data_IF_544106077295
#
_entry.id   IF_544106077295
#
_cell.length_a   1.000
_cell.length_b   1.000
_cell.length_c   1.000
_cell.angle_alpha   90.00
_cell.angle_beta   90.00
_cell.angle_gamma   90.00
#
_symmetry.space_group_name_H-M   'P 1'
#
loop_
_entity.id
_entity.type
_entity.pdbx_description
1 polymer ?
#
# COMPACT_ATOMS: atom_id res chain seq x y z
N UNK A 1 47.16 -9.48 -6.58
CA UNK A 1 46.21 -10.19 -7.39
C UNK A 1 44.65 -10.09 -7.25
N UNK A 2 43.79 -9.50 -8.06
CA UNK A 2 42.31 -9.26 -8.19
C UNK A 2 41.76 -10.95 -7.49
N UNK A 3 40.43 -10.55 -6.71
CA UNK A 3 39.93 -11.31 -6.46
C UNK A 3 38.70 -11.09 -6.90
N UNK A 4 38.39 -11.71 -8.55
CA UNK A 4 37.01 -11.48 -8.90
C UNK A 4 35.92 -11.85 -8.15
N UNK A 5 35.22 -11.07 -7.90
CA UNK A 5 33.97 -10.70 -7.44
C UNK A 5 32.92 -11.10 -8.71
N UNK A 6 32.79 -12.77 -8.55
CA UNK A 6 31.94 -13.86 -9.10
C UNK A 6 30.22 -12.45 -9.36
N UNK A 7 30.37 -11.91 -9.95
CA UNK A 7 28.50 -11.52 -10.29
C UNK A 7 27.82 -13.03 -10.44
N UNK A 8 27.22 -13.13 -8.94
CA UNK A 8 25.83 -13.43 -9.34
C UNK A 8 24.90 -13.62 -10.80
N UNK A 9 25.19 -14.72 -11.44
CA UNK A 9 24.39 -15.00 -12.53
C UNK A 9 22.84 -15.18 -12.02
N UNK A 10 21.91 -14.70 -12.98
CA UNK A 10 20.58 -15.00 -12.50
C UNK A 10 20.61 -16.52 -13.05
N UNK A 11 20.21 -17.59 -12.37
CA UNK A 11 20.44 -18.90 -13.13
C UNK A 11 18.87 -19.55 -13.28
N UNK A 12 17.58 -18.33 -13.62
CA UNK A 12 16.86 -18.21 -13.78
C UNK A 12 16.39 -17.99 -15.35
N UNK A 13 16.48 -19.28 -16.56
CA UNK A 13 16.34 -18.80 -17.59
C UNK A 13 14.93 -18.65 -18.33
N UNK A 14 13.60 -18.54 -17.24
CA UNK A 14 12.11 -19.18 -17.24
C UNK A 14 11.85 -17.56 -17.92
N UNK A 15 11.12 -17.97 -19.66
CA UNK A 15 10.59 -17.15 -20.06
C UNK A 15 9.37 -16.45 -19.76
N UNK A 16 9.36 -15.01 -20.02
CA UNK A 16 7.52 -14.66 -19.54
C UNK A 16 6.54 -16.11 -19.45
N UNK A 17 5.87 -16.33 -18.79
CA UNK A 17 4.29 -16.97 -19.31
C UNK A 17 3.78 -16.74 -20.64
N UNK A 18 3.39 -17.91 -21.31
CA UNK A 18 2.97 -17.17 -22.26
C UNK A 18 1.49 -17.75 -22.26
N UNK A 19 0.47 -17.19 -22.62
CA UNK A 19 -0.92 -17.28 -23.21
C UNK A 19 -1.69 -18.32 -23.77
N UNK A 20 -1.63 -19.39 -23.32
CA UNK A 20 -2.16 -21.07 -23.78
C UNK A 20 -3.51 -21.57 -23.24
N UNK A 21 -4.19 -22.21 -24.22
CA UNK A 21 -5.07 -23.09 -23.77
C UNK A 21 -4.87 -23.67 -22.49
N UNK A 22 -5.18 -24.20 -21.56
CA UNK A 22 -4.91 -24.74 -19.88
C UNK A 22 -5.36 -26.07 -20.50
N UNK A 23 -5.87 -27.08 -21.72
CA UNK A 23 -6.08 -28.17 -22.00
C UNK A 23 -5.15 -28.46 -23.29
N UNK A 24 -5.40 -27.91 -24.71
CA UNK A 24 -5.05 -28.26 -25.60
C UNK A 24 -3.61 -27.88 -25.42
N UNK A 25 -3.13 -26.71 -24.91
CA UNK A 25 -1.69 -25.87 -24.92
C UNK A 25 -1.23 -25.05 -26.19
N UNK A 26 -2.53 -24.56 -26.75
CA UNK A 26 -2.66 -23.63 -27.98
C UNK A 26 -2.47 -22.42 -27.62
N UNK A 27 -2.10 -21.75 -28.33
CA UNK A 27 -1.62 -20.14 -28.04
C UNK A 27 -2.88 -19.37 -28.10
N UNK A 28 -3.47 -18.77 -26.97
CA UNK A 28 -4.33 -17.78 -27.33
C UNK A 28 -3.54 -16.29 -27.69
N UNK A 29 -4.55 -15.37 -28.42
CA UNK A 29 -4.41 -14.02 -28.87
C UNK A 29 -4.03 -13.28 -27.71
N UNK A 30 -2.99 -12.27 -27.85
CA UNK A 30 -2.78 -11.85 -26.67
C UNK A 30 -3.58 -10.28 -26.29
N UNK A 31 -4.94 -10.26 -27.05
CA UNK A 31 -5.51 -9.79 -27.31
C UNK A 31 -7.03 -10.17 -26.12
N UNK A 32 -6.65 -11.16 -26.10
CA UNK A 32 -8.02 -12.46 -25.14
C UNK A 32 -7.05 -12.61 -23.27
N UNK A 33 -7.85 -11.94 -22.64
CA UNK A 33 -7.58 -12.43 -21.26
C UNK A 33 -7.45 -13.73 -20.98
N UNK A 34 -6.51 -14.20 -20.32
CA UNK A 34 -6.13 -15.50 -19.59
C UNK A 34 -5.57 -15.96 -18.43
N UNK A 35 -5.83 -16.48 -17.49
CA UNK A 35 -5.36 -16.95 -16.28
C UNK A 35 -4.40 -16.38 -15.97
N UNK A 36 -3.17 -16.41 -17.03
CA UNK A 36 -1.59 -15.68 -16.62
C UNK A 36 -1.82 -14.48 -17.12
N UNK A 37 -2.68 -13.50 -17.94
CA UNK A 37 -2.55 -12.41 -18.04
C UNK A 37 -2.63 -11.45 -16.58
N UNK A 38 -3.12 -11.76 -15.42
CA UNK A 38 -3.22 -10.75 -14.17
C UNK A 38 -1.91 -10.97 -13.68
N UNK A 39 -1.49 -12.54 -13.67
CA UNK A 39 0.06 -12.21 -12.83
C UNK A 39 1.14 -12.04 -13.49
N UNK A 40 0.85 -11.79 -14.78
CA UNK A 40 2.19 -11.47 -15.92
C UNK A 40 2.12 -10.09 -15.49
N UNK A 41 1.05 -8.93 -15.59
CA UNK A 41 1.25 -7.61 -14.89
C UNK A 41 1.47 -7.38 -13.65
N UNK A 42 1.15 -8.02 -13.16
CA UNK A 42 1.24 -8.17 -11.80
C UNK A 42 3.14 -8.26 -11.34
N UNK A 43 3.84 -8.82 -12.20
CA UNK A 43 5.01 -9.36 -12.60
C UNK A 43 5.84 -7.90 -13.25
N UNK A 44 5.20 -6.93 -14.29
CA UNK A 44 5.69 -6.04 -14.27
C UNK A 44 6.20 -4.98 -13.34
N UNK A 45 4.60 -4.86 -12.38
CA UNK A 45 4.63 -4.09 -11.34
C UNK A 45 5.55 -4.43 -10.54
N UNK A 46 5.99 -5.83 -9.82
CA UNK A 46 7.03 -6.48 -8.97
C UNK A 46 8.31 -5.81 -9.53
N UNK A 47 8.74 -6.14 -10.94
CA UNK A 47 10.16 -5.82 -11.65
C UNK A 47 10.33 -4.11 -10.72
N UNK A 48 9.77 -3.76 -11.42
CA UNK A 48 9.87 -2.11 -10.79
C UNK A 48 9.77 -1.55 -9.42
N UNK A 49 9.62 -1.88 -8.42
CA UNK A 49 9.27 -2.23 -6.93
C UNK A 49 10.34 -2.44 -6.43
N UNK A 50 10.99 -3.84 -7.35
CA UNK A 50 12.62 -4.24 -7.17
C UNK A 50 13.55 -3.94 -7.40
N UNK A 51 13.20 -2.55 -8.71
CA UNK A 51 14.10 -1.73 -9.17
C UNK A 51 14.44 -0.57 -8.12
N UNK A 52 13.03 0.14 -7.96
CA UNK A 52 12.53 1.39 -6.96
C UNK A 52 13.93 0.73 -5.78
N UNK A 53 13.25 -0.20 -5.30
CA UNK A 53 13.99 -0.67 -3.45
C UNK A 53 15.70 -0.72 -4.05
N UNK A 54 15.99 -1.26 -5.02
CA UNK A 54 17.62 -1.35 -5.13
C UNK A 54 18.09 0.03 -5.74
N UNK A 55 17.36 0.94 -6.01
CA UNK A 55 17.92 2.49 -6.59
C UNK A 55 17.92 3.12 -5.51
N UNK A 56 16.92 2.81 -4.26
CA UNK A 56 16.87 3.63 -2.60
C UNK A 56 17.63 3.30 -2.09
N UNK A 57 18.33 1.84 -2.00
CA UNK A 57 18.97 1.51 -1.01
C UNK A 57 20.60 1.97 -1.37
N UNK A 58 20.89 2.48 -2.67
CA UNK A 58 22.22 2.72 -3.59
C UNK A 58 22.18 4.32 -3.45
N UNK A 59 21.02 4.87 -3.39
CA UNK A 59 20.90 6.43 -2.97
C UNK A 59 21.79 6.76 -1.40
N UNK A 60 22.16 7.46 -1.82
CA UNK A 60 23.02 7.81 0.05
C UNK A 60 22.50 9.15 0.54
N UNK A 61 21.86 10.22 -0.09
CA UNK A 61 21.19 11.08 0.48
C UNK A 61 20.27 11.45 0.57
N UNK A 62 18.84 11.65 1.00
CA UNK A 62 17.53 12.07 1.13
C UNK A 62 17.15 12.58 0.05
N UNK A 63 17.98 13.83 -0.15
CA UNK A 63 17.51 14.05 -2.08
C UNK A 63 17.29 13.17 -2.82
N UNK A 64 19.14 12.57 -3.35
CA UNK A 64 18.75 11.54 -4.17
C UNK A 64 18.26 9.83 -3.86
N UNK A 65 17.60 10.34 -2.78
CA UNK A 65 16.62 8.70 -2.34
C UNK A 65 15.00 9.54 -3.09
N UNK A 66 15.18 10.69 -2.96
CA UNK A 66 13.49 11.55 -3.17
C UNK A 66 13.36 11.79 -5.01
N UNK A 67 14.72 11.64 -5.19
CA UNK A 67 14.60 11.45 -7.39
C UNK A 67 14.48 10.40 -7.38
N UNK A 68 14.42 9.29 -6.55
CA UNK A 68 14.88 7.83 -7.17
C UNK A 68 12.64 7.26 -6.67
N UNK A 69 12.61 8.21 -6.22
CA UNK A 69 11.16 8.35 -5.51
C UNK A 69 10.10 8.94 -6.97
N UNK A 70 10.34 10.00 -6.96
CA UNK A 70 10.30 10.62 -8.38
C UNK A 70 10.25 9.79 -9.77
N UNK A 71 11.21 9.31 -9.88
CA UNK A 71 11.92 8.48 -11.15
C UNK A 71 11.02 7.58 -11.53
N UNK A 72 10.79 6.48 -10.23
CA UNK A 72 10.21 5.24 -10.44
C UNK A 72 8.54 5.75 -10.35
N UNK A 73 8.04 6.66 -9.54
CA UNK A 73 6.62 7.27 -9.44
C UNK A 73 6.12 7.50 -11.17
N UNK A 74 7.02 8.16 -12.16
CA UNK A 74 7.02 8.25 -13.11
C UNK A 74 6.90 6.69 -14.53
N UNK A 75 7.77 6.00 -13.86
CA UNK A 75 8.19 4.55 -14.46
C UNK A 75 6.43 4.09 -14.17
N UNK A 76 5.99 3.66 -12.94
CA UNK A 76 5.02 3.08 -13.04
C UNK A 76 3.38 3.98 -13.59
N UNK A 77 3.71 5.22 -13.16
CA UNK A 77 2.21 5.95 -14.32
C UNK A 77 2.52 5.35 -16.00
N UNK A 78 3.87 5.74 -16.09
CA UNK A 78 3.90 5.21 -17.83
C UNK A 78 3.26 3.49 -17.93
N UNK A 79 3.82 2.36 -16.91
CA UNK A 79 3.43 1.53 -17.24
C UNK A 79 1.81 1.25 -17.67
N UNK A 80 0.88 2.14 -16.80
CA UNK A 80 -0.42 1.83 -17.01
C UNK A 80 -0.92 1.70 -18.66
N UNK A 81 -0.31 3.03 -18.83
CA UNK A 81 -1.15 3.20 -20.10
C UNK A 81 -0.08 2.43 -21.52
N UNK A 82 1.14 1.77 -21.25
CA UNK A 82 2.09 0.66 -22.61
C UNK A 82 2.27 -0.18 -21.95
N UNK A 83 2.10 -0.83 -20.61
CA UNK A 83 2.49 -2.53 -20.26
C UNK A 83 0.94 -3.00 -19.81
N UNK A 84 -0.09 -2.32 -19.39
CA UNK A 84 -1.72 -3.03 -19.22
C UNK A 84 -2.06 -3.48 -20.70
N UNK A 85 -2.68 -4.30 -20.29
CA UNK A 85 -3.18 -5.06 -21.72
C UNK A 85 -4.59 -4.26 -21.76
N UNK A 86 -5.24 -3.97 -23.00
CA UNK A 86 -6.59 -3.30 -22.83
C UNK A 86 -7.81 -3.93 -22.55
N UNK A 87 -7.65 -5.05 -21.82
CA UNK A 87 -8.87 -5.75 -21.55
C UNK A 87 -8.92 -5.31 -19.46
N UNK A 88 -7.23 -4.99 -19.46
CA UNK A 88 -7.63 -4.65 -18.12
C UNK A 88 -7.43 -2.69 -17.41
N UNK A 89 -7.93 -2.60 -19.07
CA UNK A 89 -7.86 -0.79 -18.85
C UNK A 89 -9.45 -0.70 -18.38
N UNK A 90 -9.54 0.46 -17.05
CA UNK A 90 -10.72 1.00 -16.28
C UNK A 90 -11.65 1.23 -17.36
N UNK A 91 -11.09 2.46 -18.08
CA UNK A 91 -11.66 2.70 -18.97
C UNK A 91 -12.75 2.63 -20.32
N UNK A 92 -11.76 1.38 -20.90
CA UNK A 92 -12.25 0.48 -21.92
C UNK A 92 -13.83 -0.55 -21.65
N UNK A 93 -14.81 0.03 -22.23
CA UNK A 93 -15.87 -1.10 -22.25
C UNK A 93 -15.45 -2.90 -21.77
N UNK A 94 -16.07 -3.46 -21.06
CA UNK A 94 -15.89 -4.93 -21.09
C UNK A 94 -16.94 -5.57 -22.09
N UNK A 95 -15.63 -6.43 -23.13
CA UNK A 95 -16.33 -7.03 -23.95
C UNK A 95 -17.26 -8.72 -23.57
N UNK A 96 -18.14 -8.83 -24.09
CA UNK A 96 -19.01 -9.84 -23.78
C UNK A 96 -18.51 -11.85 -23.50
N UNK A 97 -17.53 -11.43 -24.55
CA UNK A 97 -16.97 -12.71 -24.54
C UNK A 97 -15.68 -12.81 -23.90
N UNK A 98 -15.76 -12.25 -22.92
CA UNK A 98 -14.66 -12.13 -21.93
C UNK A 98 -14.93 -13.00 -20.64
N UNK A 99 -14.17 -13.36 -19.84
CA UNK A 99 -14.52 -14.31 -18.52
C UNK A 99 -14.94 -13.36 -17.86
N UNK A 100 -15.73 -13.80 -16.92
CA UNK A 100 -16.56 -12.79 -16.05
C UNK A 100 -15.56 -12.10 -14.65
N UNK A 101 -14.51 -12.75 -14.40
CA UNK A 101 -13.60 -12.59 -13.56
C UNK A 101 -12.49 -11.40 -14.15
N UNK A 102 -12.77 -10.49 -15.55
CA UNK A 102 -12.37 -9.66 -15.75
C UNK A 102 -12.38 -8.16 -14.92
N UNK A 103 -13.33 -7.88 -14.79
CA UNK A 103 -14.14 -6.97 -14.39
C UNK A 103 -13.24 -6.57 -12.41
N UNK A 104 -13.24 -7.99 -12.24
CA UNK A 104 -12.87 -7.99 -10.91
C UNK A 104 -11.04 -7.91 -10.70
N UNK A 105 -10.33 -8.72 -11.90
CA UNK A 105 -9.13 -8.36 -12.09
C UNK A 105 -8.86 -6.97 -12.57
N UNK A 106 -9.46 -6.52 -12.91
CA UNK A 106 -9.22 -4.46 -13.23
C UNK A 106 -9.15 -3.87 -12.09
N UNK A 107 -10.38 -4.05 -11.35
CA UNK A 107 -10.38 -3.69 -10.38
C UNK A 107 -9.16 -4.06 -9.13
N UNK A 108 -8.67 -5.07 -9.16
CA UNK A 108 -7.35 -6.01 -8.00
C UNK A 108 -6.43 -5.04 -8.48
N UNK A 109 -6.42 -4.72 -10.02
CA UNK A 109 -5.00 -4.56 -10.47
C UNK A 109 -5.09 -3.15 -10.22
N UNK A 110 -6.07 -2.32 -9.98
CA UNK A 110 -6.61 -1.03 -9.74
C UNK A 110 -5.64 -0.39 -8.13
N UNK A 111 -6.50 -1.93 -7.55
CA UNK A 111 -6.00 -1.76 -5.90
C UNK A 111 -4.33 -1.25 -5.38
N UNK A 112 -3.83 -2.78 -6.20
CA UNK A 112 -2.68 -3.01 -6.40
C UNK A 112 -1.55 -1.97 -6.64
N UNK A 113 -2.04 -1.31 -8.17
CA UNK A 113 -1.30 -0.12 -8.47
C UNK A 113 -1.10 0.93 -7.70
N UNK A 114 -2.33 1.43 -7.22
CA UNK A 114 -2.21 2.40 -6.25
C UNK A 114 -1.96 2.32 -5.22
N UNK A 115 -1.68 0.93 -4.35
CA UNK A 115 -0.85 0.64 -3.23
C UNK A 115 0.62 1.07 -3.71
N UNK A 116 0.88 0.29 -4.73
CA UNK A 116 2.48 0.07 -5.19
C UNK A 116 2.87 1.48 -5.10
N UNK A 117 1.94 2.57 -5.62
CA UNK A 117 2.52 3.93 -5.76
C UNK A 117 2.52 4.30 -4.15
N UNK A 118 1.74 3.96 -3.63
CA UNK A 118 1.94 4.44 -1.48
C UNK A 118 3.17 4.21 -1.09
N UNK A 119 3.58 2.96 -2.15
CA UNK A 119 4.75 2.34 -1.71
C UNK A 119 6.53 3.20 -1.88
N UNK A 120 5.95 3.71 -2.91
CA UNK A 120 6.98 4.13 -3.52
C UNK A 120 7.37 5.12 -3.03
N UNK A 121 6.61 5.97 -2.38
CA UNK A 121 6.65 6.98 -1.66
C UNK A 121 6.48 6.92 -0.19
N UNK A 122 6.19 5.67 0.30
CA UNK A 122 6.41 5.60 2.03
C UNK A 122 7.47 6.48 2.91
N UNK A 123 8.80 6.38 2.36
CA UNK A 123 9.38 7.26 2.85
C UNK A 123 9.36 8.72 3.36
N UNK A 124 8.82 9.60 2.98
CA UNK A 124 8.98 10.58 2.57
C UNK A 124 6.90 11.24 2.94
N UNK A 125 6.15 10.18 3.08
CA UNK A 125 4.37 10.60 3.22
C UNK A 125 4.56 11.50 4.33
N UNK A 126 5.02 11.30 5.88
CA UNK A 126 4.95 12.14 6.99
C UNK A 126 5.63 13.47 6.36
N UNK A 127 6.81 13.36 5.79
CA UNK A 127 7.37 14.74 5.98
C UNK A 127 6.85 15.54 4.46
N UNK A 128 6.10 14.97 3.33
CA UNK A 128 5.31 15.58 2.64
C UNK A 128 4.11 16.83 3.61
N UNK A 129 3.61 16.53 4.77
CA UNK A 129 3.13 16.98 5.04
C UNK A 129 3.05 18.44 5.81
N UNK A 130 4.66 18.28 5.99
CA UNK A 130 5.38 19.52 6.66
C UNK A 130 6.07 20.20 6.05
N UNK A 131 7.13 19.49 5.04
CA UNK A 131 7.91 19.91 3.94
C UNK A 131 7.45 20.21 2.32
N UNK A 132 6.69 21.31 1.94
CA UNK A 132 6.83 21.55 0.58
C UNK A 132 7.77 20.54 -0.46
N UNK A 133 8.64 20.39 -0.03
CA UNK A 133 9.76 20.18 -1.35
C UNK A 133 8.98 18.36 -1.18
N UNK A 134 8.43 18.06 -0.51
CA UNK A 134 7.52 16.38 -0.67
C UNK A 134 6.09 16.92 -1.43
N UNK A 135 5.48 17.63 -1.75
CA UNK A 135 4.26 18.13 -1.90
C UNK A 135 3.79 17.12 -2.90
N UNK A 136 4.83 16.54 -4.07
CA UNK A 136 4.13 15.40 -4.75
C UNK A 136 3.74 14.47 -4.71
N UNK A 137 4.46 14.25 -3.14
CA UNK A 137 4.77 12.51 -2.25
C UNK A 137 2.90 12.62 -1.66
N UNK A 138 3.01 13.75 -1.03
CA UNK A 138 1.57 13.76 -0.40
C UNK A 138 -0.28 13.87 -1.52
N UNK A 139 0.14 14.80 -2.57
CA UNK A 139 -0.60 14.67 -3.68
C UNK A 139 -0.88 13.42 -4.00
N UNK A 140 0.04 12.28 -4.19
CA UNK A 140 0.17 11.29 -4.69
C UNK A 140 -0.42 10.29 -4.07
N UNK A 141 0.33 10.24 -3.06
CA UNK A 141 -0.95 9.18 -2.06
C UNK A 141 -1.79 9.80 -1.37
N UNK A 142 -2.58 10.36 -1.20
CA UNK A 142 -3.84 10.88 -0.90
C UNK A 142 -4.62 10.50 -2.38
N UNK A 143 -4.17 10.76 -3.23
CA UNK A 143 -5.04 9.97 -4.98
C UNK A 143 -4.87 8.82 -4.67
N UNK A 144 -4.14 7.92 -4.74
CA UNK A 144 -3.58 6.80 -4.55
C UNK A 144 -5.03 6.00 -3.24
N UNK A 145 -4.86 6.60 -1.73
CA UNK A 145 -5.75 6.33 -1.30
C UNK A 145 -7.18 6.43 -1.61
N UNK A 146 -7.48 7.73 -2.02
CA UNK A 146 -8.91 7.05 -2.50
C UNK A 146 -8.85 6.74 -3.51
N UNK A 147 -8.55 6.47 -4.57
CA UNK A 147 -8.71 5.43 -5.38
C UNK A 147 -8.87 3.86 -4.62
N UNK A 148 -7.66 3.24 -3.94
CA UNK A 148 -7.90 2.09 -3.20
C UNK A 148 -8.97 1.79 -2.45
N UNK A 149 -9.91 3.16 -2.03
CA UNK A 149 -11.28 2.69 -0.58
C UNK A 149 -12.34 3.34 -1.61
N UNK A 150 -12.08 4.08 -2.94
CA UNK A 150 -13.40 4.01 -3.70
C UNK A 150 -13.28 2.59 -4.45
N UNK A 151 -12.45 2.04 -4.64
CA UNK A 151 -12.46 0.34 -5.56
C UNK A 151 -12.63 -0.42 -4.42
N UNK A 152 -12.32 -0.96 -2.93
CA UNK A 152 -12.59 -1.40 -2.07
C UNK A 152 -14.17 -1.40 -1.57
N UNK A 153 -14.75 -0.39 -1.85
CA UNK A 153 -16.07 -0.32 -1.41
C UNK A 153 -17.17 -0.81 -2.96
N UNK A 154 -16.91 -0.23 -4.03
CA UNK A 154 -17.89 -1.04 -5.00
C UNK A 154 -17.09 -2.71 -5.19
N UNK A 155 -17.18 -3.40 -4.11
CA UNK A 155 -17.10 -4.82 -3.97
C UNK A 155 -18.27 -5.52 -3.06
N UNK A 156 -19.12 -4.41 -2.71
CA UNK A 156 -19.81 -4.78 -1.93
C UNK A 156 -21.43 -5.28 -3.02
N UNK A 157 -20.97 -5.03 -4.01
CA UNK A 157 -22.44 -4.58 -5.30
C UNK A 157 -21.77 -6.09 -5.93
N UNK A 158 -20.63 -6.79 -6.31
CA UNK A 158 -20.34 -7.98 -6.92
C UNK A 158 -20.35 -8.96 -6.46
N UNK A 159 -20.84 -10.40 -6.61
CA UNK A 159 -20.28 -11.68 -6.05
C UNK A 159 -19.08 -11.86 -6.52
N UNK A 160 -18.07 -11.18 -6.44
CA UNK A 160 -17.17 -11.65 -6.88
C UNK A 160 -15.57 -12.49 -5.99
N UNK A 161 -14.85 -12.94 -6.00
CA UNK A 161 -13.82 -13.20 -5.25
C UNK A 161 -13.06 -12.40 -4.03
N UNK A 162 -12.92 -12.59 -2.81
CA UNK A 162 -12.73 -11.88 -1.92
C UNK A 162 -10.99 -12.14 -2.09
N UNK A 163 -10.81 -10.88 -2.84
CA UNK A 163 -9.09 -10.61 -2.70
C UNK A 163 -8.60 -10.49 -1.19
N UNK A 164 -7.85 -11.03 -0.16
CA UNK A 164 -7.26 -11.23 1.23
C UNK A 164 -6.32 -9.94 1.13
N UNK A 165 -5.71 -9.84 0.04
CA UNK A 165 -4.67 -8.61 0.35
C UNK A 165 -5.14 -7.41 0.61
N UNK A 166 -6.04 -6.97 -0.19
CA UNK A 166 -7.25 -5.47 -0.60
C UNK A 166 -7.58 -5.31 1.21
N UNK A 167 -7.61 -6.26 1.95
CA UNK A 167 -7.77 -5.72 3.51
C UNK A 167 -6.59 -4.69 3.61
N UNK A 168 -4.98 -5.31 3.85
CA UNK A 168 -4.18 -4.73 4.49
C UNK A 168 -3.84 -3.46 3.56
N UNK A 169 -4.28 -3.45 1.98
CA UNK A 169 -4.32 -2.18 1.18
C UNK A 169 -5.48 -1.02 1.61
N UNK A 170 -6.47 -1.97 2.28
CA UNK A 170 -7.40 -0.32 2.71
C UNK A 170 -6.99 0.02 4.12
N UNK A 171 -6.34 -0.58 4.54
CA UNK A 171 -5.95 -0.22 5.81
C UNK A 171 -4.64 0.79 5.44
N UNK A 172 -3.81 0.62 5.05
CA UNK A 172 -2.73 1.88 4.63
C UNK A 172 -3.64 3.10 3.83
N UNK A 173 -4.47 2.90 2.75
CA UNK A 173 -4.78 3.85 2.43
C UNK A 173 -5.54 4.48 3.35
N UNK A 174 -6.25 4.03 4.12
CA UNK A 174 -7.22 4.60 5.53
C UNK A 174 -6.08 5.44 6.46
N UNK A 175 -4.71 4.93 6.69
CA UNK A 175 -3.90 5.71 7.47
C UNK A 175 -3.58 6.81 6.89
N UNK A 176 -2.75 6.46 5.08
CA UNK A 176 -3.02 8.09 4.23
C UNK A 176 -3.80 9.41 4.87
N UNK A 177 -5.02 8.62 4.38
CA UNK A 177 -6.08 9.91 5.00
C UNK A 177 -6.12 10.09 6.34
N UNK A 178 -5.97 9.35 7.05
CA UNK A 178 -5.93 9.89 8.90
C UNK A 178 -4.64 11.10 8.69
N UNK A 179 -3.69 10.46 7.92
CA UNK A 179 -2.53 11.50 8.28
C UNK A 179 -2.62 12.84 8.07
N UNK A 180 -3.52 12.73 6.17
CA UNK A 180 -4.12 14.03 5.74
C UNK A 180 -4.95 14.90 6.63
N UNK A 181 -5.65 14.33 7.03
CA UNK A 181 -6.59 14.94 8.03
C UNK A 181 -6.20 15.61 9.41
N UNK A 182 -5.16 14.91 9.53
CA UNK A 182 -4.20 15.59 10.94
C UNK A 182 -3.44 16.85 10.38
N UNK A 183 -3.55 17.13 9.07
CA UNK A 183 -2.48 18.50 8.67
C UNK A 183 -3.94 19.43 7.92
N UNK A 184 -5.17 18.91 8.28
CA UNK A 184 -6.40 20.26 7.38
C UNK A 184 -7.24 20.42 8.66
N UNK A 185 -7.54 21.52 8.63
CA UNK A 185 -8.91 22.09 9.22
C UNK A 185 -10.16 21.73 8.91
N UNK A 186 -10.81 21.61 10.25
CA UNK A 186 -12.35 21.24 9.84
C UNK A 186 -12.89 22.03 9.27
N UNK A 187 -12.89 23.04 8.95
CA UNK A 187 -13.59 23.95 7.83
C UNK A 187 -13.08 23.49 6.29
N UNK A 188 -12.17 23.11 6.15
CA UNK A 188 -11.89 22.16 4.54
C UNK A 188 -12.91 21.44 4.44
N UNK A 189 -13.73 21.25 2.93
CA UNK A 189 -14.22 20.25 2.79
C UNK A 189 -13.69 18.79 2.19
N UNK A 190 -12.86 18.71 1.91
CA UNK A 190 -11.74 17.67 2.00
C UNK A 190 -11.65 16.75 3.18
N UNK A 191 -11.31 17.79 4.71
CA UNK A 191 -11.34 16.76 5.72
C UNK A 191 -12.62 16.35 5.91
N UNK A 192 -13.80 16.67 5.82
CA UNK A 192 -15.53 16.06 5.69
C UNK A 192 -15.12 14.67 4.72
N UNK A 193 -14.69 14.72 3.56
CA UNK A 193 -14.73 14.04 2.61
C UNK A 193 -13.80 12.66 3.26
N UNK A 194 -12.86 12.83 3.75
CA UNK A 194 -11.67 11.96 4.36
C UNK A 194 -12.31 11.24 5.06
N UNK A 195 -12.20 12.10 5.81
CA UNK A 195 -12.83 11.02 7.76
C UNK A 195 -14.13 10.22 6.72
N UNK A 196 -15.02 10.52 6.05
CA UNK A 196 -16.18 9.75 5.75
C UNK A 196 -15.41 8.52 5.06
N UNK A 197 -14.62 8.76 4.21
CA UNK A 197 -14.24 7.64 3.69
C UNK A 197 -13.30 6.55 4.72
N UNK A 198 -12.68 7.40 5.44
CA UNK A 198 -11.87 6.48 6.82
C UNK A 198 -12.85 5.37 7.49
N UNK A 199 -13.92 6.29 7.98
CA UNK A 199 -15.46 5.45 8.66
C UNK A 199 -16.15 4.26 7.55
N UNK A 200 -16.40 4.84 6.31
CA UNK A 200 -16.67 3.35 5.53
C UNK A 200 -15.69 2.11 5.26
N UNK A 201 -14.24 2.80 5.50
CA UNK A 201 -13.47 1.86 5.60
C UNK A 201 -13.32 0.85 7.07
N UNK A 202 -13.80 1.51 7.54
CA UNK A 202 -13.61 0.57 9.13
C UNK A 202 -14.78 -0.23 8.99
N UNK A 203 -16.03 0.20 8.59
CA UNK A 203 -16.97 -0.32 8.54
C UNK A 203 -16.74 -1.83 7.45
N UNK A 204 -16.16 -1.54 6.61
CA UNK A 204 -15.67 -2.69 5.39
C UNK A 204 -14.80 -3.33 6.14
N UNK A 205 -13.89 -3.01 6.63
CA UNK A 205 -12.88 -4.13 7.54
C UNK A 205 -13.81 -4.78 8.36
N UNK A 206 -14.84 -4.36 8.99
CA UNK A 206 -15.36 -4.86 10.14
C UNK A 206 -15.68 -5.97 10.04
N UNK A 207 -16.38 -6.38 8.77
CA UNK A 207 -17.11 -7.84 7.81
C UNK A 207 -16.29 -8.49 8.06
N UNK A 208 -14.96 -8.51 7.99
CA UNK A 208 -14.00 -9.81 8.31
C UNK A 208 -13.33 -10.06 9.79
N UNK A 209 -14.54 -10.47 10.25
CA UNK A 209 -14.27 -11.08 11.74
C UNK A 209 -12.75 -11.93 12.02
N UNK A 210 -12.60 -12.58 11.45
CA UNK A 210 -11.97 -13.52 10.94
C UNK A 210 -10.40 -13.26 10.65
N UNK A 211 -10.19 -12.07 10.24
CA UNK A 211 -9.35 -11.59 9.22
C UNK A 211 -8.14 -10.92 10.18
N UNK A 212 -7.50 -11.17 11.05
CA UNK A 212 -7.09 -10.49 12.16
C UNK A 212 -6.25 -9.41 11.40
N UNK A 213 -5.45 -8.51 10.09
CA UNK A 213 -5.39 -7.93 9.02
C UNK A 213 -6.65 -6.81 9.28
N UNK A 214 -7.70 -7.23 9.33
CA UNK A 214 -8.51 -6.26 9.35
C UNK A 214 -9.05 -5.86 10.60
N UNK A 215 -9.31 -6.68 11.61
CA UNK A 215 -9.80 -6.72 12.82
C UNK A 215 -8.65 -5.27 13.59
N UNK A 216 -7.57 -5.66 13.11
CA UNK A 216 -6.14 -4.66 14.03
C UNK A 216 -6.27 -3.82 13.18
N UNK A 217 -6.16 -3.82 11.59
CA UNK A 217 -6.46 -2.18 10.84
C UNK A 217 -7.67 -1.61 11.42
N UNK A 218 -8.48 -2.28 11.34
CA UNK A 218 -10.18 -1.52 12.18
C UNK A 218 -9.43 -0.14 13.32
N UNK A 219 -9.42 -1.15 14.17
CA UNK A 219 -8.89 -0.34 15.24
C UNK A 219 -7.48 0.63 15.10
N UNK A 220 -6.35 -0.11 14.90
CA UNK A 220 -5.74 1.38 14.26
C UNK A 220 -6.23 2.37 13.78
N UNK A 221 -6.99 2.17 12.48
CA UNK A 221 -7.82 3.50 12.30
C UNK A 221 -9.19 3.93 12.88
N UNK A 222 -9.88 3.67 14.14
CA UNK A 222 -10.25 4.02 14.70
C UNK A 222 -9.55 4.75 15.92
N UNK A 223 -8.49 3.98 16.36
CA UNK A 223 -7.90 5.18 16.86
C UNK A 223 -7.15 6.27 16.68
N UNK A 224 -6.79 6.74 15.30
CA UNK A 224 -6.26 7.79 14.37
C UNK A 224 -7.27 8.17 14.42
N UNK A 225 -8.51 7.82 14.30
CA UNK A 225 -9.60 9.26 14.10
C UNK A 225 -10.45 9.70 15.28
N UNK A 226 -9.91 9.23 16.87
CA UNK A 226 -10.62 9.22 17.76
C UNK A 226 -9.32 10.34 18.39
N UNK A 227 -7.92 9.64 18.26
CA UNK A 227 -7.01 10.94 18.71
C UNK A 227 -6.84 12.22 17.43
N UNK A 228 -7.21 12.19 16.75
CA UNK A 228 -7.32 13.65 15.58
C UNK A 228 -8.67 14.60 16.28
N UNK A 229 -10.10 13.61 17.04
CA UNK A 229 -10.89 14.56 17.45
C UNK A 229 -10.33 15.13 19.24
N UNK A 230 -9.45 14.41 19.55
CA UNK A 230 -9.01 14.81 20.82
C UNK A 230 -7.79 16.54 20.81
N UNK A 231 -7.12 16.00 19.13
CA UNK A 231 -6.15 17.41 18.90
C UNK A 231 -6.99 18.52 18.68
N UNK A 232 -8.21 18.16 17.66
CA UNK A 232 -9.11 19.40 17.67
C UNK A 232 -10.05 20.23 19.08
N UNK A 233 -10.22 19.42 20.05
CA UNK A 233 -10.34 19.84 21.40
C UNK A 233 -9.48 20.80 22.18
N UNK A 234 -8.08 20.17 21.63
CA UNK A 234 -6.99 20.74 22.71
C UNK A 234 -6.93 22.08 21.76
N UNK A 235 -6.94 23.49 22.45
CA UNK A 235 -6.49 24.71 21.59
C UNK A 235 -5.29 25.13 21.56
N UNK A 236 -4.30 23.44 21.50
CA UNK A 236 -2.83 23.83 21.58
C UNK A 236 -2.16 23.47 20.03
N UNK A 237 -2.42 24.51 19.29
CA UNK A 237 -1.75 24.39 17.97
C UNK A 237 -0.30 23.88 17.37
N UNK A 238 0.27 22.81 18.22
CA UNK A 238 1.68 22.23 17.75
C UNK A 238 1.15 21.19 17.12
N UNK A 239 2.51 20.62 16.51
CA UNK A 239 2.41 19.03 15.97
C UNK A 239 2.20 17.97 16.80
N UNK A 240 1.38 17.87 17.28
CA UNK A 240 1.45 17.01 18.54
C UNK A 240 1.93 15.77 17.84
N UNK A 241 3.26 14.74 18.63
CA UNK A 241 3.30 13.62 17.92
C UNK A 241 2.25 12.50 18.44
N UNK A 242 1.82 12.23 17.62
CA UNK A 242 1.18 10.63 17.67
C UNK A 242 1.45 9.89 18.71
N UNK A 243 0.61 9.77 20.21
CA UNK A 243 1.11 8.54 21.04
C UNK A 243 1.16 7.13 20.82
N UNK A 244 1.62 6.74 19.51
CA UNK A 244 1.49 5.30 19.23
C UNK A 244 1.84 4.57 20.28
N UNK A 245 1.79 3.93 21.44
CA UNK A 245 2.48 3.30 22.43
C UNK A 245 1.10 2.72 23.08
N UNK A 246 0.15 3.87 23.54
CA UNK A 246 -1.13 3.17 23.78
C UNK A 246 -1.98 2.25 23.00
N UNK A 247 -1.68 2.59 21.62
CA UNK A 247 -2.47 1.96 20.19
C UNK A 247 -1.89 0.26 20.03
N UNK A 248 -0.38 0.47 20.69
CA UNK A 248 0.44 -0.33 20.50
C UNK A 248 0.19 -1.81 21.54
N UNK A 249 0.28 -0.70 22.74
CA UNK A 249 -0.16 -2.05 23.78
C UNK A 249 -1.59 -2.33 24.17
N UNK A 250 -2.60 -1.41 23.33
CA UNK A 250 -3.68 -2.08 23.37
C UNK A 250 -3.87 -3.26 22.60
N UNK A 251 -3.25 -3.15 21.19
CA UNK A 251 -2.59 -4.31 20.43
C UNK A 251 -2.36 -5.38 21.00
N UNK A 252 -1.32 -5.31 21.77
CA UNK A 252 -0.46 -6.10 22.30
C UNK A 252 -1.53 -7.00 23.55
N UNK A 253 -2.23 -6.81 24.73
CA UNK A 253 -2.64 -6.93 25.00
C UNK A 253 -3.75 -8.20 24.93
N UNK A 254 -4.26 -8.24 23.73
CA UNK A 254 -5.18 -9.06 23.17
C UNK A 254 -4.55 -10.39 22.38
N UNK A 255 -3.27 -10.23 21.93
CA UNK A 255 -2.37 -11.74 21.65
C UNK A 255 -2.06 -12.03 23.31
N UNK A 256 -2.60 -13.49 23.59
CA UNK A 256 -2.71 -13.99 24.47
C UNK A 256 -1.37 -15.13 24.04
N UNK A 257 -0.15 -14.20 24.34
CA UNK A 257 1.16 -15.04 24.53
C UNK A 257 1.96 -14.39 25.53
N UNK A 258 2.09 -14.86 26.71
CA UNK A 258 2.85 -13.92 27.74
C UNK A 258 3.87 -13.46 27.43
N UNK A 259 4.67 -13.04 28.67
CA UNK A 259 6.00 -12.43 28.18
C UNK A 259 7.23 -13.19 28.12
N UNK A 260 7.76 -13.78 27.11
CA UNK A 260 9.42 -14.61 27.21
C UNK A 260 9.98 -13.59 27.28
N UNK A 261 10.59 -12.85 28.64
CA UNK A 261 11.83 -12.07 28.84
C UNK A 261 12.78 -11.80 27.17
N UNK A 262 12.81 -10.83 26.34
CA UNK A 262 14.13 -11.02 26.27
C UNK A 262 14.34 -9.46 25.79
N UNK A 263 15.43 -8.88 26.51
CA UNK A 263 15.71 -7.45 26.23
C UNK A 263 16.27 -7.46 24.32
N UNK A 264 14.95 -7.07 23.47
CA UNK A 264 15.40 -6.30 22.01
C UNK A 264 14.64 -5.12 22.14
N UNK A 265 15.31 -4.51 21.75
CA UNK A 265 15.31 -2.87 20.62
C UNK A 265 13.88 -2.66 20.81
N UNK A 266 13.02 -1.50 21.24
CA UNK A 266 11.83 -0.45 20.49
C UNK A 266 11.93 -0.76 19.29
N UNK A 267 11.19 -2.11 19.22
CA UNK A 267 10.55 -2.56 17.80
C UNK A 267 8.89 -2.45 17.92
N UNK A 268 8.42 -2.29 17.12
CA UNK A 268 6.84 -2.47 16.98
C UNK A 268 6.42 -3.36 16.61
N UNK A 269 5.48 -4.07 17.64
CA UNK A 269 4.78 -5.62 17.22
C UNK A 269 4.85 -5.72 15.98
N UNK A 270 4.54 -7.01 15.41
CA UNK A 270 4.22 -6.83 13.88
C UNK A 270 2.63 -6.61 13.83
N UNK A 271 1.92 -5.70 13.11
CA UNK A 271 0.42 -5.55 12.88
C UNK A 271 0.01 -6.37 12.29
N UNK A 272 0.61 -6.92 11.67
CA UNK A 272 -0.09 -8.42 10.65
C UNK A 272 0.84 -9.36 11.03
N UNK A 273 0.28 -10.56 10.87
CA UNK A 273 0.69 -11.90 10.98
C UNK A 273 1.96 -12.09 9.20
N UNK A 274 2.90 -12.80 9.63
CA UNK A 274 4.17 -12.79 8.38
C UNK A 274 3.12 -13.98 7.74
N UNK A 275 2.21 -13.55 6.89
CA UNK A 275 2.15 -14.42 6.07
C UNK A 275 2.87 -14.43 4.85
N UNK A 276 3.80 -15.53 4.52
CA UNK A 276 5.15 -15.74 3.70
C UNK A 276 6.30 -15.45 3.76
N UNK A 277 6.64 -15.36 4.91
CA UNK A 277 7.89 -14.72 5.75
C UNK A 277 8.51 -13.19 5.52
N UNK A 278 7.36 -12.43 5.19
CA UNK A 278 7.38 -10.90 4.88
C UNK A 278 7.37 -10.59 6.34
N UNK A 279 7.81 -9.44 7.18
CA UNK A 279 7.46 -8.91 8.23
C UNK A 279 6.43 -7.78 7.95
N UNK A 280 5.56 -7.15 8.47
CA UNK A 280 4.98 -6.35 7.84
C UNK A 280 4.98 -4.50 8.22
N UNK A 281 6.33 -5.31 9.03
CA UNK A 281 6.82 -3.56 9.52
C UNK A 281 7.09 -2.95 8.29
N UNK A 282 7.94 -3.13 6.73
CA UNK A 282 7.60 -2.21 5.91
C UNK A 282 6.43 -1.64 5.34
N UNK A 283 5.50 -1.72 5.69
CA UNK A 283 4.45 -1.46 5.44
C UNK A 283 3.77 -0.26 6.30
N UNK A 284 4.00 -0.11 7.29
CA UNK A 284 3.56 0.86 8.66
C UNK A 284 4.81 1.68 9.29
N UNK A 285 6.04 1.07 9.54
CA UNK A 285 6.61 2.13 10.57
C UNK A 285 6.98 2.89 9.72
N UNK A 286 7.50 3.62 7.90
CA UNK A 286 7.37 4.44 8.17
C UNK A 286 6.33 5.71 8.50
N UNK A 287 5.01 5.08 7.98
CA UNK A 287 3.49 5.53 8.35
C UNK A 287 3.62 5.83 9.66
N UNK A 288 4.41 5.46 10.76
CA UNK A 288 3.49 5.24 12.36
C UNK A 288 4.96 5.23 13.44
N UNK A 289 5.99 5.72 12.48
CA UNK A 289 7.37 6.12 13.67
C UNK A 289 6.98 7.13 14.04
N UNK A 290 5.47 8.11 14.89
CA UNK A 290 5.79 8.84 15.34
C UNK A 290 6.73 9.24 16.24
N UNK A 291 8.03 9.92 16.61
CA UNK A 291 8.48 10.23 17.42
C UNK A 291 9.92 10.17 17.78
N UNK A 292 10.60 9.66 16.44
CA UNK A 292 12.07 9.52 16.28
C UNK A 292 12.71 10.09 14.98
N UNK A 293 13.16 11.36 15.50
CA UNK A 293 14.18 11.90 14.45
C UNK A 293 15.35 10.90 14.71
N UNK A 294 15.90 10.41 13.16
CA UNK A 294 17.14 10.01 12.93
C UNK A 294 17.90 10.73 13.13
N UNK A 295 19.31 10.86 13.79
CA UNK A 295 20.04 11.65 14.00
C UNK A 295 20.37 11.86 12.58
N UNK A 296 20.54 12.98 12.06
CA UNK A 296 21.30 13.48 10.58
C UNK A 296 22.94 13.07 11.08
N UNK A 297 23.13 11.84 10.47
CA UNK A 297 24.53 11.56 10.68
C UNK A 297 24.83 11.50 8.99
#
# INVERSE_FOLDING_TARGET
MLLRLRRLKLDFSSTKPSSRDHLTMEPIPPTFPTYISYGNYLFEIAKLMVGHHKATIRSTTPYTKYEQVLAYDAQMRTLAPTGMPRYFHVVEPTHPSWPEWVPWARRSLTICFAHKMIMIHRNFIRQSFTNPAYSMTRTTCVAAAKAILKEANLAKDRAGPIIWVDKAFCVAAGMVLCLDIFHRSESDPEFKSHKERITKCIQFLRRYDTSTIAVRGAKVLIFLLAERDKVALSLTSLPHVIDLSRLLHALEAETGFGPTSDQQSRSIPPLLPSQAGFRNHFIFDPLLQFGYNPPLT
#
